data_IF_618454025235
#
_entry.id   IF_618454025235
#
_cell.length_a   1.000
_cell.length_b   1.000
_cell.length_c   1.000
_cell.angle_alpha   90.00
_cell.angle_beta   90.00
_cell.angle_gamma   90.00
#
_symmetry.space_group_name_H-M   'P 1'
#
loop_
_entity.id
_entity.type
_entity.pdbx_description
1 polymer ?
#
# COMPACT_ATOMS: atom_id res chain seq x y z
N UNK A 1 -1.35 -24.59 7.33
CA UNK A 1 -1.63 -23.26 7.50
C UNK A 1 -3.03 -22.86 7.97
N UNK A 2 -3.33 -21.94 8.65
CA UNK A 2 -4.85 -21.39 9.11
C UNK A 2 -5.31 -20.94 7.49
N UNK A 3 -6.65 -21.37 7.51
CA UNK A 3 -7.66 -21.15 6.40
C UNK A 3 -8.69 -20.41 6.67
N UNK A 4 -8.83 -19.50 6.19
CA UNK A 4 -10.41 -19.00 5.88
C UNK A 4 -11.18 -19.10 4.63
N UNK A 5 -11.70 -19.94 4.42
CA UNK A 5 -12.68 -19.98 2.97
C UNK A 5 -14.12 -19.36 2.80
N UNK A 6 -14.11 -18.38 1.90
CA UNK A 6 -15.52 -17.05 1.98
C UNK A 6 -16.39 -18.65 1.22
N UNK A 7 -17.30 -17.95 2.26
CA UNK A 7 -18.86 -19.05 1.62
C UNK A 7 -19.38 -18.67 0.40
N UNK A 8 -19.53 -17.05 0.17
CA UNK A 8 -20.28 -16.57 -0.76
C UNK A 8 -19.95 -15.25 -0.33
N UNK A 9 -21.00 -14.53 -1.18
CA UNK A 9 -21.24 -12.67 -1.11
C UNK A 9 -21.30 -12.92 0.08
N UNK A 10 -20.54 -11.11 0.67
CA UNK A 10 -21.30 -10.52 2.24
C UNK A 10 -22.14 -9.37 1.85
N UNK A 11 -23.16 -9.61 2.83
CA UNK A 11 -24.18 -8.82 2.84
C UNK A 11 -23.85 -7.51 2.89
N UNK A 12 -22.79 -7.19 3.68
CA UNK A 12 -22.55 -6.22 4.29
C UNK A 12 -21.12 -5.78 4.18
N UNK A 13 -20.46 -4.65 4.53
CA UNK A 13 -18.90 -4.57 4.91
C UNK A 13 -18.80 -5.46 6.08
N UNK A 14 -17.59 -6.05 6.50
CA UNK A 14 -16.91 -6.35 7.47
C UNK A 14 -15.39 -5.88 7.49
N UNK A 15 -15.16 -6.09 9.06
CA UNK A 15 -13.64 -5.25 9.69
C UNK A 15 -13.34 -6.64 9.94
N UNK A 16 -12.02 -6.76 9.47
CA UNK A 16 -11.14 -7.54 9.83
C UNK A 16 -9.54 -7.44 10.56
N UNK A 17 -10.42 -5.91 11.04
CA UNK A 17 -9.57 -5.77 12.29
C UNK A 17 -8.92 -6.92 13.30
N UNK A 18 -8.12 -7.26 13.48
CA UNK A 18 -7.00 -8.57 14.39
C UNK A 18 -7.47 -9.57 14.18
N UNK A 19 -8.34 -9.93 13.00
CA UNK A 19 -7.84 -10.98 12.55
C UNK A 19 -6.76 -11.45 11.87
N UNK A 20 -6.03 -11.95 12.68
CA UNK A 20 -4.64 -12.51 12.25
C UNK A 20 -4.07 -13.57 12.90
N UNK A 21 -2.89 -14.33 12.27
CA UNK A 21 -2.81 -15.67 12.60
C UNK A 21 -2.40 -15.82 13.91
N UNK A 22 -1.39 -14.78 14.52
CA UNK A 22 -1.52 -14.52 16.03
C UNK A 22 -2.56 -14.62 16.97
N UNK A 23 -3.43 -14.02 16.44
CA UNK A 23 -4.86 -13.81 17.49
C UNK A 23 -5.82 -14.79 17.39
N UNK A 24 -5.66 -15.96 16.15
CA UNK A 24 -6.48 -16.85 15.63
C UNK A 24 -5.95 -18.35 16.49
N UNK A 25 -4.47 -17.92 16.63
CA UNK A 25 -3.67 -19.14 17.14
C UNK A 25 -3.61 -19.26 18.69
N UNK A 26 -4.09 -18.55 19.37
CA UNK A 26 -5.05 -18.65 20.93
C UNK A 26 -6.26 -19.03 20.92
N UNK A 27 -7.43 -18.98 19.58
CA UNK A 27 -8.40 -19.75 20.03
C UNK A 27 -9.01 -21.32 19.30
N UNK A 28 -9.77 -21.59 19.82
CA UNK A 28 -10.21 -22.87 19.05
C UNK A 28 -10.98 -22.49 18.27
N UNK A 29 -11.21 -22.98 16.87
CA UNK A 29 -12.21 -22.64 15.97
C UNK A 29 -13.64 -22.51 15.93
N UNK A 30 -14.15 -23.03 17.11
CA UNK A 30 -15.76 -22.88 17.65
C UNK A 30 -15.75 -21.33 18.07
N UNK A 31 -14.23 -20.90 19.10
CA UNK A 31 -14.42 -19.35 19.55
C UNK A 31 -14.13 -18.75 18.29
N UNK A 32 -12.88 -18.59 17.52
CA UNK A 32 -12.86 -17.83 16.21
C UNK A 32 -14.11 -17.64 15.55
N UNK A 33 -14.80 -18.76 15.21
CA UNK A 33 -16.18 -18.29 14.40
C UNK A 33 -17.40 -17.73 15.44
N UNK A 34 -17.04 -17.00 16.54
CA UNK A 34 -18.08 -16.05 17.22
C UNK A 34 -17.78 -14.95 17.19
N UNK A 35 -16.30 -14.28 16.46
CA UNK A 35 -15.73 -13.50 16.50
C UNK A 35 -16.81 -12.24 15.56
N UNK A 36 -16.83 -11.11 15.94
CA UNK A 36 -18.15 -10.16 15.79
C UNK A 36 -17.11 -9.37 14.47
N UNK A 37 -17.24 -9.72 13.11
CA UNK A 37 -16.61 -8.69 11.94
C UNK A 37 -17.36 -7.99 11.15
N UNK A 38 -18.99 -7.89 11.55
CA UNK A 38 -19.76 -7.34 11.07
C UNK A 38 -20.19 -6.07 11.17
N UNK A 39 -20.51 -4.78 10.57
CA UNK A 39 -20.12 -3.19 10.73
C UNK A 39 -21.71 -2.76 10.88
N UNK A 40 -22.67 -4.32 10.46
CA UNK A 40 -24.33 -3.61 10.72
C UNK A 40 -24.57 -3.95 12.50
N UNK A 41 -25.77 -3.59 13.13
CA UNK A 41 -26.41 -3.82 14.04
C UNK A 41 -26.80 -5.63 14.00
N UNK A 42 -26.81 -5.88 12.73
CA UNK A 42 -27.48 -7.79 12.59
C UNK A 42 -26.27 -8.53 13.40
N UNK A 43 -24.73 -7.91 12.97
CA UNK A 43 -23.87 -8.76 13.60
C UNK A 43 -23.73 -10.29 12.96
N UNK A 44 -22.64 -9.98 12.09
CA UNK A 44 -22.31 -11.21 10.82
C UNK A 44 -21.11 -11.75 11.36
N UNK A 45 -20.92 -13.36 12.33
CA UNK A 45 -19.60 -13.29 12.97
C UNK A 45 -18.51 -13.89 11.59
N UNK A 46 -17.11 -14.14 11.95
CA UNK A 46 -16.50 -14.71 11.11
C UNK A 46 -17.42 -16.37 10.74
N UNK A 47 -17.57 -17.09 11.53
CA UNK A 47 -18.24 -18.61 11.38
C UNK A 47 -19.18 -18.56 10.12
N UNK A 48 -20.03 -16.82 10.42
CA UNK A 48 -21.44 -16.91 9.08
C UNK A 48 -20.71 -16.54 7.79
N UNK A 49 -19.57 -15.98 7.84
CA UNK A 49 -18.40 -15.71 6.45
C UNK A 49 -17.55 -15.96 6.16
N UNK A 50 -16.93 -17.17 7.02
CA UNK A 50 -15.82 -18.21 6.47
C UNK A 50 -16.29 -19.76 6.67
N UNK A 51 -15.90 -20.60 6.18
CA UNK A 51 -15.25 -21.58 6.54
C UNK A 51 -14.00 -21.86 7.01
N UNK A 52 -13.64 -22.07 8.44
CA UNK A 52 -12.56 -21.73 9.53
C UNK A 52 -11.71 -23.03 9.26
N UNK A 53 -10.54 -23.15 9.31
CA UNK A 53 -9.60 -24.28 9.90
C UNK A 53 -8.15 -23.41 10.15
N UNK A 54 -7.87 -23.78 11.65
CA UNK A 54 -6.51 -23.10 12.50
C UNK A 54 -5.81 -24.41 12.38
N UNK A 55 -4.74 -23.81 12.36
CA UNK A 55 -3.58 -25.10 12.60
C UNK A 55 -2.55 -24.32 13.43
N UNK A 56 -2.66 -23.67 14.28
CA UNK A 56 -1.82 -22.51 15.30
C UNK A 56 -0.80 -22.36 14.48
N UNK A 57 -0.53 -21.89 13.06
CA UNK A 57 0.62 -21.72 12.14
C UNK A 57 0.54 -19.70 12.35
N UNK A 58 1.85 -19.07 12.38
CA UNK A 58 1.99 -17.67 11.79
C UNK A 58 1.42 -17.69 10.42
N UNK A 59 1.04 -18.34 9.40
CA UNK A 59 0.03 -18.23 8.76
C UNK A 59 -1.26 -18.48 8.12
N UNK A 60 -1.81 -17.36 7.42
CA UNK A 60 -3.21 -17.32 7.30
C UNK A 60 -3.08 -17.09 5.95
N UNK A 61 -4.38 -17.99 5.07
CA UNK A 61 -4.91 -18.07 3.82
C UNK A 61 -6.12 -17.51 4.25
N UNK A 62 -6.98 -16.69 3.16
CA UNK A 62 -8.39 -16.02 2.99
C UNK A 62 -8.55 -16.63 1.79
N UNK A 63 -9.29 -17.47 1.54
CA UNK A 63 -9.52 -18.26 -0.23
C UNK A 63 -10.96 -17.44 -0.27
N UNK A 64 -10.78 -16.84 -1.54
CA UNK A 64 -11.78 -16.09 -2.00
C UNK A 64 -12.14 -14.66 -1.29
N UNK A 65 -12.12 -13.59 -2.17
CA UNK A 65 -12.02 -12.01 -1.76
C UNK A 65 -13.43 -11.61 -2.22
N UNK A 66 -13.46 -10.18 -1.54
CA UNK A 66 -14.42 -9.51 -1.80
C UNK A 66 -14.24 -7.64 -1.42
N UNK A 67 -14.65 -7.28 -2.54
CA UNK A 67 -14.67 -5.51 -2.24
C UNK A 67 -15.02 -5.03 -0.49
N UNK A 68 -15.81 -5.86 -0.01
CA UNK A 68 -16.32 -5.72 1.51
C UNK A 68 -14.99 -5.86 2.68
N UNK A 69 -14.13 -6.65 2.42
CA UNK A 69 -13.48 -6.88 3.54
C UNK A 69 -12.41 -5.54 4.03
N UNK A 70 -12.46 -4.90 4.73
CA UNK A 70 -11.98 -3.94 5.40
C UNK A 70 -11.12 -4.43 6.28
N UNK A 71 -9.75 -3.39 6.21
CA UNK A 71 -9.17 -3.19 7.39
C UNK A 71 -8.02 -4.81 7.62
N UNK A 72 -8.13 -5.79 6.53
CA UNK A 72 -7.84 -6.87 6.32
C UNK A 72 -6.03 -6.92 6.37
N UNK A 73 -5.46 -7.75 7.32
CA UNK A 73 -4.33 -7.36 8.00
C UNK A 73 -4.13 -6.51 8.58
N UNK A 74 -4.84 -5.53 8.87
CA UNK A 74 -4.44 -4.46 9.72
C UNK A 74 -3.91 -4.97 11.23
N UNK A 75 -3.04 -3.89 11.72
CA UNK A 75 -2.14 -3.97 12.86
C UNK A 75 -1.39 -5.43 13.15
N UNK A 76 -1.27 -6.41 12.02
CA UNK A 76 -0.36 -7.34 11.72
C UNK A 76 0.97 -6.85 12.36
N UNK A 77 1.46 -7.81 13.11
CA UNK A 77 2.85 -7.46 14.36
C UNK A 77 3.92 -8.66 13.49
N UNK A 78 3.37 -10.24 12.98
CA UNK A 78 4.20 -11.05 12.90
C UNK A 78 3.80 -12.07 11.73
N UNK A 79 4.07 -12.92 11.19
CA UNK A 79 3.90 -13.73 10.33
C UNK A 79 3.35 -13.41 8.77
N UNK A 80 2.19 -14.10 7.95
CA UNK A 80 2.03 -13.76 6.84
C UNK A 80 0.22 -14.32 7.00
N UNK A 81 -0.08 -13.44 5.75
CA UNK A 81 -1.59 -13.58 5.40
C UNK A 81 -1.36 -13.00 4.10
N UNK A 82 -2.61 -13.94 3.21
CA UNK A 82 -2.49 -13.97 2.02
C UNK A 82 -3.63 -13.86 1.98
N UNK A 83 -4.44 -13.40 0.82
CA UNK A 83 -5.49 -13.11 0.11
C UNK A 83 -5.72 -13.39 -1.07
N UNK A 84 -6.38 -14.70 -1.64
CA UNK A 84 -7.22 -15.56 -2.41
C UNK A 84 -8.47 -15.06 -3.30
N UNK A 85 -7.94 -12.98 -3.85
CA UNK A 85 -9.60 -12.53 -4.20
C UNK A 85 -9.12 -10.87 -4.03
N UNK A 86 -10.06 -9.62 -4.23
CA UNK A 86 -10.03 -8.57 -3.95
C UNK A 86 -10.05 -8.36 -2.41
N UNK A 87 -9.49 -7.16 -1.94
CA UNK A 87 -9.78 -6.90 -0.56
C UNK A 87 -10.73 -5.24 -0.88
N UNK A 88 -10.95 -4.73 0.37
CA UNK A 88 -11.78 -3.25 0.53
C UNK A 88 -10.62 -2.75 1.18
N UNK A 89 -11.17 -1.64 2.01
CA UNK A 89 -10.62 -0.52 2.24
C UNK A 89 -9.39 -0.37 3.63
N UNK A 90 -8.13 -0.08 3.46
CA UNK A 90 -7.47 0.19 4.52
C UNK A 90 -6.85 -1.26 5.17
N UNK A 91 -6.42 -1.64 3.77
CA UNK A 91 -5.55 -3.30 3.65
C UNK A 91 -4.05 -2.71 4.90
N UNK A 92 -3.91 -3.47 5.84
CA UNK A 92 -3.04 -3.07 6.20
C UNK A 92 -2.52 -2.16 7.05
N UNK A 93 -4.03 -1.49 7.53
CA UNK A 93 -3.75 -0.45 8.70
C UNK A 93 -3.06 -0.52 9.45
N UNK A 94 -1.64 -0.02 9.89
CA UNK A 94 -0.83 0.23 10.82
C UNK A 94 -0.02 -0.78 11.06
N UNK A 95 -0.14 -1.51 10.27
CA UNK A 95 1.05 -2.92 10.16
C UNK A 95 2.18 -3.01 10.20
N UNK A 96 2.81 -3.23 11.65
CA UNK A 96 3.98 -3.19 12.35
C UNK A 96 5.18 -4.04 11.66
N UNK A 97 4.58 -5.49 11.22
CA UNK A 97 5.61 -6.32 10.37
C UNK A 97 5.02 -7.44 9.85
N UNK A 98 6.03 -8.00 9.09
CA UNK A 98 5.08 -9.25 8.54
C UNK A 98 5.34 -8.93 7.01
N UNK A 99 4.14 -10.02 6.23
CA UNK A 99 3.75 -9.87 4.86
C UNK A 99 2.32 -10.12 5.16
N UNK A 100 2.08 -9.60 3.56
CA UNK A 100 0.66 -8.95 3.44
C UNK A 100 0.18 -9.32 1.89
N UNK A 101 0.30 -10.19 1.45
CA UNK A 101 -0.45 -10.56 -0.09
C UNK A 101 -1.89 -10.99 -0.55
N UNK A 102 -2.08 -9.49 -1.65
CA UNK A 102 -3.57 -10.17 -2.35
C UNK A 102 -3.18 -9.84 -3.95
N UNK A 103 -4.05 -11.11 -4.21
CA UNK A 103 -3.84 -11.67 -5.90
C UNK A 103 -4.49 -10.71 -6.89
N UNK A 104 -5.81 -10.40 -5.88
CA UNK A 104 -6.51 -9.61 -6.37
C UNK A 104 -6.46 -7.56 -6.38
N UNK A 105 -6.79 -6.65 -6.50
CA UNK A 105 -7.05 -5.82 -6.44
C UNK A 105 -7.34 -5.13 -4.65
N UNK A 106 -7.30 -3.99 -4.56
CA UNK A 106 -7.42 -3.33 -2.94
C UNK A 106 -7.94 -2.32 -3.05
N UNK A 107 -8.89 -1.94 -2.12
CA UNK A 107 -9.77 -0.66 -2.08
C UNK A 107 -9.09 0.40 -1.44
N UNK A 108 -9.69 1.41 -0.93
CA UNK A 108 -8.95 2.91 -1.02
C UNK A 108 -8.12 3.18 0.18
N UNK A 109 -7.09 3.66 0.16
CA UNK A 109 -6.07 4.00 1.52
C UNK A 109 -5.53 2.68 1.95
N UNK A 110 -5.23 1.51 1.19
CA UNK A 110 -4.38 0.33 1.31
C UNK A 110 -3.01 0.82 1.90
N UNK A 111 -2.50 0.62 2.97
CA UNK A 111 -1.21 0.43 3.58
C UNK A 111 -0.86 1.74 4.29
N UNK A 112 -2.20 2.60 4.86
CA UNK A 112 -2.22 3.45 5.64
C UNK A 112 -2.00 2.96 7.59
N UNK A 113 -0.75 4.30 7.69
CA UNK A 113 0.13 4.04 8.71
C UNK A 113 0.84 3.00 8.92
N UNK A 114 1.03 2.00 7.67
CA UNK A 114 1.97 0.83 8.11
C UNK A 114 3.55 1.58 8.91
N UNK A 115 3.74 0.71 9.38
CA UNK A 115 5.30 1.00 10.09
C UNK A 115 6.52 0.02 9.50
N UNK A 116 5.81 -1.22 9.58
CA UNK A 116 6.93 -2.26 8.79
C UNK A 116 6.11 -3.29 8.03
N UNK A 117 7.48 -3.70 7.82
CA UNK A 117 7.00 -5.17 6.64
C UNK A 117 6.71 -4.85 5.05
N UNK A 118 6.19 -5.59 4.17
CA UNK A 118 5.77 -5.53 3.27
C UNK A 118 4.37 -5.97 2.76
N UNK A 119 3.47 -5.28 1.79
CA UNK A 119 2.44 -4.99 1.64
C UNK A 119 2.53 -5.53 -0.32
N UNK A 120 1.45 -6.67 -0.65
CA UNK A 120 1.69 -6.85 -2.10
C UNK A 120 0.23 -7.31 -2.42
N UNK A 121 0.31 -6.05 -3.48
CA UNK A 121 -0.98 -6.49 -4.37
C UNK A 121 -0.99 -6.44 -5.73
N UNK A 122 -1.08 -7.88 -6.25
CA UNK A 122 -1.06 -8.05 -7.45
C UNK A 122 -1.60 -7.64 -8.44
N UNK A 123 -2.71 -7.47 -8.12
CA UNK A 123 -3.89 -6.12 -9.04
C UNK A 123 -3.73 -5.03 -9.15
N UNK A 124 -4.80 -4.23 -9.29
CA UNK A 124 -5.05 -2.66 -8.60
C UNK A 124 -4.81 -1.90 -7.53
N UNK A 125 -4.49 -1.24 -7.09
CA UNK A 125 -4.80 -0.58 -5.99
C UNK A 125 -5.84 1.01 -5.60
N UNK A 126 -6.97 0.92 -5.47
CA UNK A 126 -7.85 2.22 -5.33
C UNK A 126 -7.46 3.20 -4.38
N UNK A 127 -8.20 4.46 -4.56
CA UNK A 127 -7.61 5.96 -4.49
C UNK A 127 -6.88 6.01 -2.77
N UNK A 128 -6.07 6.56 -3.05
CA UNK A 128 -5.25 7.16 -1.59
C UNK A 128 -4.76 5.62 -1.08
N UNK A 129 -4.05 4.68 -1.94
CA UNK A 129 -3.30 4.35 -1.14
C UNK A 129 -1.57 4.65 -1.13
N UNK A 130 -1.75 4.10 0.04
CA UNK A 130 -0.08 5.00 1.04
C UNK A 130 -0.59 5.96 1.20
N UNK A 131 -2.22 6.34 1.44
CA UNK A 131 -2.51 7.68 1.62
C UNK A 131 -3.18 8.22 2.95
N UNK A 132 -3.10 9.24 3.81
CA UNK A 132 -3.83 9.32 4.97
C UNK A 132 -5.31 8.87 4.87
N UNK A 133 -5.43 8.02 5.62
CA UNK A 133 -7.18 8.37 6.20
C UNK A 133 -7.46 10.16 6.88
N UNK A 134 -9.05 10.17 6.96
CA UNK A 134 -9.14 11.49 7.55
C UNK A 134 -8.51 11.67 8.70
N UNK A 135 -8.24 12.82 9.10
CA UNK A 135 -7.85 13.49 10.62
C UNK A 135 -6.24 12.68 10.95
N UNK A 136 -6.14 11.89 10.15
CA UNK A 136 -4.32 10.90 10.21
C UNK A 136 -3.45 12.06 9.87
N UNK A 137 -2.32 11.48 10.88
CA UNK A 137 -0.76 11.96 11.06
C UNK A 137 -0.14 12.28 9.32
N UNK A 138 -0.25 11.13 9.43
CA UNK A 138 0.34 10.67 7.95
C UNK A 138 -0.08 9.72 7.65
N UNK A 139 0.13 8.86 6.14
CA UNK A 139 -0.26 8.07 5.08
C UNK A 139 1.00 6.79 5.86
N UNK A 140 1.19 5.98 4.59
CA UNK A 140 2.22 5.15 4.75
C UNK A 140 4.11 5.75 5.72
N UNK A 141 3.82 4.76 6.65
CA UNK A 141 4.87 5.67 7.92
C UNK A 141 6.27 4.65 8.30
N UNK A 142 6.52 3.36 6.74
CA UNK A 142 7.59 2.86 7.20
C UNK A 142 7.77 2.11 6.15
N UNK A 143 6.57 1.07 6.10
CA UNK A 143 6.41 -0.65 5.71
C UNK A 143 6.77 -0.20 4.14
N UNK A 144 7.15 -1.29 3.26
CA UNK A 144 7.02 -1.58 1.92
C UNK A 144 5.82 -2.00 0.84
N UNK A 145 5.06 -0.73 0.23
CA UNK A 145 3.84 -1.03 -0.30
C UNK A 145 4.17 -1.34 -1.99
N UNK A 146 3.83 -2.23 -2.49
CA UNK A 146 4.03 -3.05 -3.90
C UNK A 146 2.90 -2.93 -4.65
N UNK A 147 2.20 -2.57 -5.65
CA UNK A 147 1.38 -2.95 -6.50
C UNK A 147 1.92 -2.62 -7.44
N UNK A 148 1.58 -4.08 -8.51
CA UNK A 148 2.04 -4.58 -9.73
C UNK A 148 0.85 -4.09 -10.56
N UNK A 149 -0.04 -3.91 -10.58
CA UNK A 149 -1.04 -3.04 -11.58
C UNK A 149 -1.32 -1.61 -11.01
N UNK A 150 -2.10 -0.34 -11.61
CA UNK A 150 -2.17 0.48 -11.16
C UNK A 150 -2.65 1.01 -9.71
N UNK A 151 -2.04 2.19 -9.30
CA UNK A 151 -2.47 2.21 -8.05
C UNK A 151 -3.44 4.04 -8.80
N UNK A 152 -4.93 4.69 -8.00
CA UNK A 152 -5.68 5.56 -8.15
C UNK A 152 -5.11 6.75 -7.56
N UNK A 153 -5.44 8.06 -7.60
CA UNK A 153 -5.39 9.44 -7.15
C UNK A 153 -4.74 9.38 -5.97
N UNK A 154 -3.94 10.41 -5.50
CA UNK A 154 -3.12 10.62 -4.27
C UNK A 154 -2.37 9.50 -4.13
N UNK A 155 -1.88 8.94 -4.88
CA UNK A 155 -1.06 7.10 -4.16
C UNK A 155 0.01 8.09 -3.49
N UNK A 156 0.36 7.60 -2.26
CA UNK A 156 1.36 8.21 -1.13
C UNK A 156 1.03 9.67 -0.43
N UNK A 157 -0.06 9.76 -0.73
CA UNK A 157 -0.63 11.33 0.17
C UNK A 157 -0.33 11.04 1.19
N UNK A 158 0.29 12.65 1.93
CA UNK A 158 1.01 12.70 3.09
C UNK A 158 1.87 11.07 3.50
N UNK A 159 2.49 10.54 2.84
CA UNK A 159 3.73 9.40 3.13
C UNK A 159 4.53 9.91 4.07
N UNK A 160 5.20 9.34 5.09
CA UNK A 160 6.28 10.06 5.58
C UNK A 160 7.32 8.98 5.59
N UNK A 161 7.01 7.58 5.34
CA UNK A 161 8.30 7.06 5.58
C UNK A 161 7.46 6.11 4.97
N UNK A 162 8.70 4.97 4.05
CA UNK A 162 8.51 3.91 3.46
C UNK A 162 9.25 3.98 2.04
N UNK A 163 8.92 2.79 1.32
CA UNK A 163 8.67 2.69 -0.01
C UNK A 163 7.57 2.46 -0.59
N UNK A 164 7.21 2.90 -1.65
CA UNK A 164 6.00 2.60 -2.63
C UNK A 164 7.10 1.86 -3.81
N UNK A 165 5.91 0.94 -4.52
CA UNK A 165 6.19 0.75 -5.80
C UNK A 165 4.71 0.23 -6.20
N UNK A 166 5.11 1.01 -7.66
CA UNK A 166 3.10 0.99 -8.38
C UNK A 166 3.93 0.64 -10.22
N UNK A 167 3.44 0.06 -10.80
CA UNK A 167 2.85 0.05 -12.44
C UNK A 167 2.80 1.37 -12.61
N UNK A 168 1.72 1.96 -12.87
CA UNK A 168 1.01 3.17 -13.17
C UNK A 168 0.39 3.72 -11.88
N UNK A 169 0.42 5.49 -11.73
CA UNK A 169 -0.36 5.74 -10.67
C UNK A 169 -1.32 7.25 -10.76
N UNK A 170 -2.27 8.14 -10.27
CA UNK A 170 -3.41 8.57 -11.04
C UNK A 170 -2.58 9.76 -10.57
N UNK A 171 -3.82 10.67 -11.11
CA UNK A 171 -3.13 11.98 -10.31
C UNK A 171 -2.69 12.56 -8.88
N UNK A 172 -2.18 13.27 -8.95
CA UNK A 172 -1.63 14.04 -7.36
C UNK A 172 -0.79 12.82 -6.72
N UNK A 173 -0.39 12.06 -7.49
CA UNK A 173 0.36 11.47 -6.56
C UNK A 173 1.22 11.85 -5.87
N UNK A 174 2.09 11.27 -4.81
CA UNK A 174 2.62 12.01 -3.79
C UNK A 174 2.21 13.89 -3.23
N UNK A 175 0.65 13.60 -3.26
CA UNK A 175 0.19 14.53 -2.64
C UNK A 175 0.64 14.89 -1.46
N UNK A 176 0.68 16.24 -0.43
CA UNK A 176 1.48 16.63 0.44
C UNK A 176 2.26 15.64 1.31
N UNK A 177 3.32 14.64 0.41
CA UNK A 177 4.24 13.86 1.15
C UNK A 177 4.93 14.65 1.77
N UNK A 178 5.66 14.12 3.37
CA UNK A 178 6.16 14.87 4.18
C UNK A 178 7.58 13.98 4.04
N UNK A 179 8.12 12.81 3.48
CA UNK A 179 9.45 12.09 3.24
C UNK A 179 8.59 10.75 2.60
N UNK A 180 10.02 10.02 2.71
CA UNK A 180 9.90 8.66 1.78
C UNK A 180 10.42 8.46 0.62
N UNK A 181 9.74 7.49 -0.51
CA UNK A 181 10.29 7.11 -1.64
C UNK A 181 9.55 6.32 -2.53
N UNK A 182 8.65 7.05 -4.09
CA UNK A 182 7.66 6.64 -4.64
C UNK A 182 8.50 6.04 -5.90
N UNK A 183 8.38 5.12 -6.44
CA UNK A 183 8.60 5.14 -7.75
C UNK A 183 7.44 3.82 -8.67
N UNK A 184 7.35 4.50 -9.61
CA UNK A 184 6.09 4.05 -9.98
C UNK A 184 7.18 3.40 -11.82
N UNK A 185 6.83 2.32 -12.45
CA UNK A 185 7.26 1.84 -13.39
C UNK A 185 6.81 3.15 -14.67
N UNK A 186 5.55 3.10 -14.96
CA UNK A 186 5.14 3.73 -15.97
C UNK A 186 4.79 5.26 -15.91
N UNK A 187 3.78 5.71 -16.49
CA UNK A 187 2.91 6.84 -15.98
C UNK A 187 2.78 7.78 -14.90
N UNK A 188 2.90 8.69 -14.45
CA UNK A 188 2.15 9.88 -13.77
C UNK A 188 1.08 10.26 -14.06
N UNK A 189 0.19 10.34 -13.48
CA UNK A 189 -1.36 11.39 -13.86
C UNK A 189 -0.96 13.10 -13.43
N UNK A 190 -1.53 14.05 -13.35
CA UNK A 190 -1.99 15.42 -13.86
C UNK A 190 -1.23 15.91 -12.06
N UNK A 191 -0.05 16.70 -11.97
CA UNK A 191 0.03 17.72 -11.02
C UNK A 191 0.52 16.46 -9.69
N UNK A 192 1.33 15.49 -10.11
CA UNK A 192 2.22 15.03 -9.05
C UNK A 192 2.67 16.21 -8.15
N UNK A 193 3.22 15.54 -6.83
CA UNK A 193 3.92 16.41 -5.74
C UNK A 193 3.52 17.30 -4.93
N UNK A 194 1.83 17.52 -5.36
CA UNK A 194 1.06 18.87 -4.65
C UNK A 194 1.58 19.12 -3.27
N UNK A 195 2.05 20.01 -2.96
CA UNK A 195 2.13 19.81 -1.17
C UNK A 195 3.39 19.54 -0.86
N UNK A 196 4.32 18.99 -1.63
CA UNK A 196 5.18 17.57 -1.70
C UNK A 196 6.33 18.64 -0.36
N UNK A 197 6.41 18.15 0.64
CA UNK A 197 7.44 18.88 1.61
C UNK A 197 9.10 18.29 1.54
N UNK A 198 9.25 16.94 1.51
CA UNK A 198 10.11 15.93 1.12
C UNK A 198 10.02 14.91 0.55
N UNK A 199 11.29 13.86 -0.10
CA UNK A 199 10.85 12.85 -0.45
C UNK A 199 11.23 12.69 -1.83
N UNK A 200 11.39 11.69 -2.46
CA UNK A 200 11.83 11.23 -4.20
C UNK A 200 10.55 10.68 -4.59
N UNK A 201 10.04 11.10 -5.87
CA UNK A 201 9.09 10.58 -6.85
C UNK A 201 10.04 9.90 -8.14
N UNK A 202 10.02 9.11 -8.58
CA UNK A 202 10.66 8.56 -9.87
C UNK A 202 9.47 7.90 -10.66
N UNK A 203 9.47 8.18 -11.60
CA UNK A 203 8.62 7.73 -12.82
C UNK A 203 8.89 7.25 -14.15
N UNK A 204 8.10 6.39 -14.81
CA UNK A 204 8.40 6.51 -16.50
C UNK A 204 8.06 7.52 -17.62
N UNK A 205 7.22 8.47 -16.76
CA UNK A 205 6.43 9.46 -17.37
C UNK A 205 5.81 10.46 -16.39
N UNK A 206 5.35 11.61 -16.66
CA UNK A 206 4.07 12.49 -16.11
C UNK A 206 3.57 13.14 -16.69
N UNK A 207 1.98 13.17 -16.15
CA UNK A 207 1.18 14.41 -16.89
C UNK A 207 1.43 15.71 -16.61
N UNK A 208 0.84 16.57 -16.50
CA UNK A 208 1.00 17.87 -15.74
C UNK A 208 1.65 18.49 -15.08
N UNK A 209 2.77 19.01 -15.06
CA UNK A 209 3.31 19.26 -13.79
C UNK A 209 2.92 20.64 -13.22
N UNK A 210 2.86 20.72 -11.63
CA UNK A 210 2.56 22.13 -11.50
C UNK A 210 4.03 22.79 -11.46
N UNK A 211 3.14 24.09 -11.41
CA UNK A 211 4.06 25.35 -11.86
C UNK A 211 5.29 25.91 -10.64
N UNK A 212 5.36 25.20 -9.95
CA UNK A 212 6.04 24.91 -8.49
C UNK A 212 7.15 23.87 -8.51
N UNK A 213 7.34 23.05 -9.68
CA UNK A 213 8.30 22.23 -9.56
C UNK A 213 9.60 22.46 -10.92
N UNK A 214 10.43 22.89 -10.53
CA UNK A 214 11.85 23.41 -11.32
C UNK A 214 12.55 22.60 -11.65
N UNK A 215 12.82 22.50 -13.24
CA UNK A 215 13.67 21.69 -13.55
C UNK A 215 15.00 21.73 -12.63
N UNK A 216 15.80 20.61 -12.44
CA UNK A 216 17.57 20.68 -11.92
C UNK A 216 18.18 20.62 -12.73
N UNK A 217 17.93 20.18 -14.20
CA UNK A 217 18.74 19.28 -15.11
C UNK A 217 19.29 17.59 -15.16
N UNK A 218 19.78 17.26 -15.57
CA UNK A 218 20.11 15.79 -15.95
C UNK A 218 21.61 14.94 -14.54
N UNK A 219 21.39 15.59 -12.73
CA UNK A 219 22.60 15.06 -12.08
C UNK A 219 22.27 13.25 -11.84
N UNK A 220 23.65 13.14 -12.61
CA UNK A 220 24.18 12.02 -11.85
C UNK A 220 24.56 11.55 -9.80
N UNK A 221 23.17 11.30 -9.56
CA UNK A 221 23.64 11.28 -8.06
C UNK A 221 23.88 9.99 -7.42
N UNK A 222 24.23 10.05 -6.68
CA UNK A 222 24.75 8.71 -5.84
C UNK A 222 23.89 8.29 -5.20
N UNK A 223 23.34 8.92 -4.90
CA UNK A 223 21.59 8.21 -3.71
C UNK A 223 20.83 7.44 -5.24
N UNK A 224 20.65 8.00 -6.21
CA UNK A 224 19.78 6.83 -7.42
C UNK A 224 20.40 5.89 -7.61
N UNK A 225 21.81 5.34 -8.13
CA UNK A 225 22.71 4.46 -7.22
C UNK A 225 21.96 3.41 -6.58
N UNK A 226 22.29 4.00 -5.18
CA UNK A 226 21.97 3.20 -4.07
C UNK A 226 20.73 2.33 -3.96
N UNK A 227 19.36 3.43 -4.40
CA UNK A 227 18.43 2.77 -4.54
C UNK A 227 18.03 2.15 -5.51
N UNK A 228 18.95 2.37 -7.11
CA UNK A 228 18.44 1.35 -7.54
C UNK A 228 19.05 -0.27 -7.41
N UNK A 229 19.82 -0.28 -7.21
CA UNK A 229 20.19 -1.88 -6.00
C UNK A 229 19.81 -1.72 -4.95
N UNK A 230 19.02 -1.04 -4.18
CA UNK A 230 18.05 -1.76 -3.25
C UNK A 230 17.07 -2.04 -4.17
N UNK A 231 16.44 -1.73 -5.27
CA UNK A 231 15.23 -2.31 -5.88
C UNK A 231 15.38 -3.53 -6.64
N UNK A 232 16.61 -3.55 -6.82
CA UNK A 232 17.37 -4.88 -7.84
C UNK A 232 17.44 -5.87 -6.62
N UNK A 233 17.49 -5.77 -5.22
CA UNK A 233 17.78 -6.48 -4.21
C UNK A 233 16.36 -7.00 -3.91
N UNK A 234 15.58 -6.09 -4.01
CA UNK A 234 13.55 -6.81 -4.10
C UNK A 234 13.08 -7.57 -5.20
N UNK A 235 14.09 -7.48 -6.40
CA UNK A 235 13.50 -7.91 -7.65
C UNK A 235 12.62 -7.06 -8.09
N UNK A 236 12.18 -5.67 -7.81
CA UNK A 236 11.58 -4.90 -8.62
C UNK A 236 11.88 -4.95 -9.74
N UNK A 237 10.96 -4.45 -10.92
CA UNK A 237 10.67 -4.27 -12.18
C UNK A 237 11.11 -2.84 -12.37
N UNK A 238 10.53 -1.79 -11.46
CA UNK A 238 10.86 -0.07 -11.23
C UNK A 238 13.21 0.02 -11.18
N UNK A 239 13.37 -0.81 -11.19
CA UNK A 239 15.02 -1.35 -10.95
C UNK A 239 15.20 -0.84 -12.05
N UNK A 240 14.96 -1.54 -13.43
CA UNK A 240 15.46 -0.70 -14.74
C UNK A 240 15.30 0.56 -15.23
N UNK A 241 13.98 1.18 -14.59
CA UNK A 241 14.43 2.82 -14.61
C UNK A 241 14.93 3.82 -14.38
N UNK A 242 16.12 2.83 -12.98
CA UNK A 242 17.11 4.50 -12.88
C UNK A 242 18.36 3.49 -13.96
N UNK A 243 18.50 2.93 -14.62
CA UNK A 243 19.62 2.39 -15.67
C UNK A 243 20.14 3.77 -16.25
N UNK A 244 19.28 4.41 -16.48
CA UNK A 244 19.58 5.76 -17.85
C UNK A 244 19.42 7.08 -16.85
N UNK A 245 20.21 7.74 -17.82
CA UNK A 245 19.93 9.41 -16.99
C UNK A 245 18.94 10.05 -16.79
N UNK A 246 18.48 10.85 -15.92
CA UNK A 246 16.90 11.04 -15.09
C UNK A 246 17.66 12.51 -15.15
N UNK A 247 16.16 13.28 -15.86
CA UNK A 247 16.21 14.59 -15.32
C UNK A 247 15.16 14.52 -14.36
N UNK A 248 15.80 15.49 -13.51
CA UNK A 248 15.61 16.09 -12.26
C UNK A 248 14.13 17.09 -11.81
N UNK A 249 13.64 16.84 -11.35
CA UNK A 249 12.74 18.21 -10.66
C UNK A 249 12.50 18.42 -9.29
N UNK A 250 12.92 19.51 -9.01
CA UNK A 250 12.87 20.10 -7.45
C UNK A 250 11.27 20.93 -7.25
N UNK A 251 10.46 20.24 -6.08
CA UNK A 251 9.41 21.27 -5.63
C UNK A 251 8.77 20.38 -4.27
N UNK A 252 7.77 20.70 -3.78
CA UNK A 252 6.98 21.99 -4.44
C UNK A 252 7.31 23.09 -3.50
N UNK A 253 7.98 24.16 -4.13
CA UNK A 253 7.80 25.47 -3.25
C UNK A 253 6.99 26.46 -2.83
N UNK A 254 5.54 25.77 -2.96
CA UNK A 254 4.39 26.63 -2.05
C UNK A 254 4.92 26.01 -0.64
N UNK A 255 5.79 25.03 -0.22
CA UNK A 255 6.21 24.27 1.10
C UNK A 255 7.48 25.23 1.56
N UNK A 256 8.37 23.75 1.28
CA UNK A 256 9.75 23.86 1.98
C UNK A 256 10.57 23.22 0.86
N UNK A 257 10.50 22.91 -0.83
CA UNK A 257 10.92 22.94 -1.72
C UNK A 257 11.87 22.24 -1.88
N UNK A 258 12.12 20.89 -1.00
CA UNK A 258 13.20 19.86 -0.43
C UNK A 258 12.54 18.46 -0.96
N UNK A 259 11.53 18.69 -1.96
CA UNK A 259 11.20 17.06 -2.57
C UNK A 259 12.17 17.41 -4.00
N UNK A 260 11.43 15.88 -4.26
CA UNK A 260 12.22 16.02 -6.22
C UNK A 260 11.34 14.98 -6.67
N UNK A 261 11.32 15.39 -8.07
CA UNK A 261 10.77 14.32 -8.75
C UNK A 261 11.86 13.47 -9.90
N UNK A 262 12.32 12.46 -10.29
CA UNK A 262 13.10 12.31 -11.81
C UNK A 262 12.02 11.50 -12.82
N UNK A 263 12.34 11.11 -13.72
CA UNK A 263 12.46 11.02 -14.77
C UNK A 263 12.62 10.77 -15.82
N UNK A 264 12.79 9.63 -16.80
CA UNK A 264 13.65 10.26 -18.04
C UNK A 264 13.64 10.67 -18.41
N UNK A 265 15.09 11.13 -19.03
CA UNK A 265 15.76 12.23 -20.00
C UNK A 265 15.27 12.09 -21.23
#
# INVERSE_FOLDING_TARGET
>A
MSTLRLRGDLPERVDLLNITPLALSGLSEAEAGKLAIGTSRRGLTLGDAFEISLDGSDSLVIEGGSSRLDRVGAALSQGSIRVEGDVGQRLGEGMAAGTLTVTGSAGPYAGTGATGGTITIQGDAGDHAGGAVYAAKAGLDGATLIIKGAAGDHLGDRMRKGLILAGSAGAYTASRMIAGTIVVSGALGDHPGYGMRRGTLIAGGHGALLPTFVETGTPDLVFVRLLAQSLKRLGAAQAGLLGGTLRRYSGDLATLGKGELFVPA
#
